data_IF_979908475243
#
_entry.id   IF_979908475243
#
_cell.length_a   1.000
_cell.length_b   1.000
_cell.length_c   1.000
_cell.angle_alpha   90.00
_cell.angle_beta   90.00
_cell.angle_gamma   90.00
#
_symmetry.space_group_name_H-M   'P 1'
#
loop_
_entity.id
_entity.type
_entity.pdbx_description
1 polymer ?
#
# COMPACT_ATOMS: atom_id res chain seq x y z
N UNK A 1 29.85 15.43 72.22
CA UNK A 1 30.97 16.42 72.39
C UNK A 1 31.45 16.31 70.50
N UNK A 2 31.62 18.04 70.31
CA UNK A 2 32.01 18.24 69.24
C UNK A 2 31.97 17.89 67.88
N UNK A 3 31.61 18.49 66.93
CA UNK A 3 32.00 19.61 66.21
C UNK A 3 31.57 19.06 64.52
N UNK A 4 30.87 19.94 64.10
CA UNK A 4 31.26 20.46 62.63
C UNK A 4 32.14 19.73 61.43
N UNK A 5 32.20 19.26 60.60
CA UNK A 5 32.44 20.12 58.67
C UNK A 5 31.90 19.15 57.71
N UNK A 6 31.18 19.38 57.17
CA UNK A 6 30.85 20.61 55.68
C UNK A 6 32.15 20.45 55.58
N UNK A 7 32.28 19.43 54.69
CA UNK A 7 33.16 19.80 53.30
C UNK A 7 32.66 20.15 51.81
N UNK A 8 31.96 21.25 51.53
CA UNK A 8 31.38 22.03 51.05
C UNK A 8 31.78 21.38 49.59
N UNK A 9 31.53 21.00 49.19
CA UNK A 9 31.92 20.85 47.32
C UNK A 9 31.51 22.27 46.46
N UNK A 10 32.45 22.55 45.51
CA UNK A 10 31.98 23.92 45.34
C UNK A 10 31.23 23.44 43.70
N UNK A 11 30.48 25.10 43.13
CA UNK A 11 29.03 24.89 42.92
C UNK A 11 29.54 24.70 41.47
N UNK A 12 31.08 24.74 41.00
CA UNK A 12 31.46 24.87 39.91
C UNK A 12 31.19 23.64 38.78
N UNK A 13 30.85 21.98 39.23
CA UNK A 13 30.55 21.29 38.65
C UNK A 13 29.19 20.38 38.94
N UNK A 14 28.05 21.27 38.77
CA UNK A 14 27.36 21.20 38.43
C UNK A 14 26.82 21.86 37.17
N UNK A 15 26.75 20.43 36.22
CA UNK A 15 25.85 20.74 34.85
C UNK A 15 24.94 20.77 35.21
N UNK A 16 24.03 21.91 33.96
CA UNK A 16 22.51 22.09 34.08
C UNK A 16 22.09 20.83 33.80
N UNK A 17 21.23 20.12 34.32
CA UNK A 17 20.19 19.16 34.18
C UNK A 17 19.09 19.84 33.19
N UNK A 18 19.06 19.34 32.22
CA UNK A 18 18.05 20.14 31.21
C UNK A 18 17.18 19.23 31.04
N UNK A 19 16.00 18.95 32.05
CA UNK A 19 15.00 18.57 32.59
C UNK A 19 13.80 18.70 31.35
N UNK A 20 13.94 18.48 30.22
CA UNK A 20 13.19 18.59 29.20
C UNK A 20 12.70 17.44 28.56
N UNK A 21 11.62 16.35 29.29
CA UNK A 21 11.20 14.88 28.29
C UNK A 21 9.92 15.78 27.51
N UNK A 22 10.37 16.49 26.33
CA UNK A 22 9.48 16.59 25.04
C UNK A 22 9.33 14.93 24.87
N UNK A 23 8.43 14.64 24.53
CA UNK A 23 7.37 13.56 24.16
C UNK A 23 7.32 13.54 22.76
N UNK A 24 8.59 14.26 21.96
CA UNK A 24 8.37 14.07 20.36
C UNK A 24 7.55 12.18 20.38
N UNK A 25 6.31 12.64 19.89
CA UNK A 25 6.20 11.46 19.53
C UNK A 25 6.43 11.45 18.22
N UNK A 26 7.27 10.17 17.65
CA UNK A 26 7.32 10.07 16.33
C UNK A 26 6.31 9.86 15.67
N UNK A 27 6.33 11.23 15.62
CA UNK A 27 5.50 11.28 13.92
C UNK A 27 6.32 10.32 12.78
N UNK A 28 5.92 9.06 12.49
CA UNK A 28 6.74 8.33 11.71
C UNK A 28 5.83 8.64 10.42
N UNK A 29 6.74 10.05 10.10
CA UNK A 29 6.06 9.62 8.53
C UNK A 29 6.65 9.00 7.83
N UNK A 30 6.15 7.99 7.79
CA UNK A 30 6.19 6.56 6.98
C UNK A 30 6.53 7.06 5.39
N UNK A 31 7.56 6.66 5.51
CA UNK A 31 8.61 7.02 4.40
C UNK A 31 7.92 6.26 3.28
N UNK A 32 7.44 6.93 2.38
CA UNK A 32 6.70 6.97 0.96
C UNK A 32 7.23 5.36 -0.05
N UNK A 33 8.56 4.46 0.92
CA UNK A 33 9.39 3.90 0.39
C UNK A 33 9.14 2.56 1.19
N UNK A 34 8.22 2.09 1.22
CA UNK A 34 7.58 0.61 1.92
C UNK A 34 7.49 -0.54 0.97
N UNK A 35 8.27 -1.05 0.66
CA UNK A 35 8.16 -1.61 -0.49
C UNK A 35 7.18 -3.19 -0.15
N UNK A 36 6.50 -3.64 -0.65
CA UNK A 36 5.47 -4.86 -0.59
C UNK A 36 5.31 -5.79 -1.53
N UNK A 37 5.86 -6.97 -1.22
CA UNK A 37 6.01 -8.10 -2.27
C UNK A 37 4.60 -8.91 -2.13
N UNK A 38 3.72 -8.74 -2.95
CA UNK A 38 2.39 -9.52 -3.53
C UNK A 38 2.27 -10.79 -4.50
N UNK A 39 2.22 -12.06 -3.78
CA UNK A 39 2.17 -12.60 -5.00
C UNK A 39 0.66 -12.80 -5.66
N UNK A 40 0.66 -13.46 -6.72
CA UNK A 40 -0.88 -12.62 -7.76
C UNK A 40 -0.55 -13.97 -8.33
N UNK A 41 -1.94 -14.95 -8.18
CA UNK A 41 -2.39 -15.85 -8.90
C UNK A 41 -3.16 -15.31 -10.10
N UNK A 42 -2.58 -16.15 -11.66
CA UNK A 42 -3.59 -15.67 -12.40
C UNK A 42 -4.47 -16.88 -13.17
N UNK A 43 -5.58 -17.14 -12.83
CA UNK A 43 -6.30 -18.69 -12.94
C UNK A 43 -6.43 -18.64 -14.87
N UNK A 44 -7.00 -17.67 -15.47
CA UNK A 44 -7.16 -18.34 -16.81
C UNK A 44 -5.83 -18.97 -17.52
N UNK A 45 -4.85 -18.61 -17.16
CA UNK A 45 -3.63 -18.46 -17.74
C UNK A 45 -2.56 -19.69 -16.96
N UNK A 46 -3.13 -19.95 -15.55
CA UNK A 46 -2.39 -21.02 -14.55
C UNK A 46 -1.33 -20.71 -14.55
N UNK A 47 -0.92 -19.15 -14.51
CA UNK A 47 0.34 -19.28 -13.62
C UNK A 47 0.56 -17.87 -12.42
N UNK A 48 1.40 -18.10 -11.74
CA UNK A 48 1.89 -17.04 -10.92
C UNK A 48 2.86 -16.44 -10.78
N UNK A 49 2.90 -14.77 -10.46
CA UNK A 49 3.89 -13.90 -10.22
C UNK A 49 4.27 -13.33 -9.07
N UNK A 50 4.98 -12.69 -9.09
CA UNK A 50 5.09 -11.98 -7.79
C UNK A 50 5.88 -10.36 -8.12
N UNK A 51 5.13 -9.55 -7.68
CA UNK A 51 5.88 -8.07 -7.66
C UNK A 51 5.82 -7.34 -6.48
N UNK A 52 7.31 -6.59 -6.61
CA UNK A 52 7.29 -5.73 -5.56
C UNK A 52 7.15 -4.18 -5.83
N UNK A 53 5.94 -4.06 -5.20
CA UNK A 53 5.11 -3.01 -4.92
C UNK A 53 5.17 -2.00 -4.01
N UNK A 54 5.00 -0.45 -4.28
CA UNK A 54 5.22 0.33 -3.07
C UNK A 54 3.48 0.27 -2.71
N UNK A 55 3.45 0.58 -0.90
CA UNK A 55 2.30 0.95 -0.66
C UNK A 55 1.65 1.64 -0.63
N UNK A 56 1.83 3.16 -1.49
CA UNK A 56 1.61 3.90 -1.84
C UNK A 56 1.07 3.92 -3.39
N UNK A 57 1.24 2.85 -3.95
CA UNK A 57 1.07 2.71 -5.29
C UNK A 57 -0.39 2.38 -5.60
N UNK A 58 -0.97 2.62 -6.32
CA UNK A 58 -2.81 2.97 -7.23
C UNK A 58 -2.78 1.02 -7.74
N UNK A 59 -3.50 0.39 -7.03
CA UNK A 59 -3.97 -0.82 -7.48
C UNK A 59 -4.44 -0.92 -9.10
N UNK A 60 -4.92 0.56 -9.85
CA UNK A 60 -4.20 0.13 -11.32
C UNK A 60 -3.21 0.13 -11.80
N UNK A 61 -1.97 0.56 -11.25
CA UNK A 61 -0.65 0.51 -11.95
C UNK A 61 -0.31 -0.63 -11.39
N UNK A 62 -0.66 -1.41 -10.10
CA UNK A 62 0.12 -2.76 -10.12
C UNK A 62 -0.68 -3.95 -11.05
N UNK A 63 -1.68 -3.75 -11.32
CA UNK A 63 -2.70 -4.12 -12.48
C UNK A 63 -1.87 -4.76 -13.81
N UNK A 64 -1.92 -2.94 -14.21
CA UNK A 64 -0.67 -3.01 -15.44
C UNK A 64 0.92 -3.45 -15.28
N UNK A 65 1.32 -3.25 -14.08
CA UNK A 65 3.20 -3.57 -14.18
C UNK A 65 2.49 -5.62 -14.38
N UNK A 66 1.63 -6.40 -13.83
CA UNK A 66 1.63 -7.21 -13.64
C UNK A 66 1.12 -7.98 -15.11
N UNK A 67 0.12 -6.74 -15.72
CA UNK A 67 -0.21 -7.70 -16.98
C UNK A 67 0.86 -7.30 -17.94
N UNK A 68 1.55 -6.34 -17.91
CA UNK A 68 2.79 -6.36 -18.68
C UNK A 68 4.13 -7.57 -18.59
N UNK A 69 4.02 -8.20 -17.29
CA UNK A 69 4.97 -9.36 -17.37
C UNK A 69 4.23 -10.92 -17.47
N UNK A 70 3.47 -10.63 -18.21
CA UNK A 70 2.32 -12.07 -18.51
C UNK A 70 3.10 -12.42 -19.88
N UNK A 71 3.25 -13.48 -20.16
CA UNK A 71 3.97 -13.85 -21.79
C UNK A 71 2.53 -14.17 -22.60
N UNK A 72 1.71 -14.47 -22.22
CA UNK A 72 0.44 -14.12 -22.77
C UNK A 72 -0.54 -13.03 -22.74
N UNK A 73 -0.87 -12.25 -23.15
CA UNK A 73 -2.78 -11.68 -22.98
C UNK A 73 -3.70 -12.33 -22.76
N UNK A 74 -4.28 -11.77 -21.31
CA UNK A 74 -5.42 -11.75 -21.45
C UNK A 74 -6.66 -11.16 -22.10
N UNK A 75 -7.09 -11.81 -22.84
CA UNK A 75 -8.44 -11.11 -23.68
C UNK A 75 -9.25 -10.09 -22.90
N UNK A 76 -9.20 -8.69 -23.38
CA UNK A 76 -10.17 -7.95 -22.73
C UNK A 76 -9.59 -7.53 -21.26
N UNK A 77 -8.58 -7.73 -21.46
CA UNK A 77 -7.66 -7.48 -19.99
C UNK A 77 -7.99 -6.62 -19.34
N UNK A 78 -9.20 -5.40 -19.64
CA UNK A 78 -9.46 -3.94 -18.48
C UNK A 78 -10.52 -4.52 -18.36
N UNK A 79 -10.95 -5.67 -18.12
CA UNK A 79 -12.33 -6.40 -17.37
C UNK A 79 -11.71 -7.51 -16.28
N UNK A 80 -10.37 -7.64 -16.27
CA UNK A 80 -10.30 -8.30 -15.53
C UNK A 80 -9.60 -7.14 -13.46
N UNK A 81 -10.03 -7.40 -12.62
CA UNK A 81 -10.13 -7.09 -10.96
C UNK A 81 -8.82 -8.11 -10.31
N UNK A 82 -8.20 -7.06 -9.68
CA UNK A 82 -7.39 -7.95 -8.35
C UNK A 82 -8.38 -8.49 -7.44
N UNK A 83 -8.26 -9.52 -6.71
CA UNK A 83 -9.06 -9.85 -6.09
C UNK A 83 -8.16 -10.36 -4.92
N UNK A 84 -9.00 -9.95 -3.95
CA UNK A 84 -8.27 -10.23 -2.55
C UNK A 84 -9.68 -11.88 -2.03
N UNK A 85 -8.77 -12.71 -1.96
CA UNK A 85 -9.26 -14.24 -1.45
C UNK A 85 -9.99 -13.98 -0.18
N UNK A 86 -11.04 -14.83 0.33
CA UNK A 86 -11.22 -15.01 1.59
C UNK A 86 -10.76 -15.71 2.51
N UNK A 87 -10.28 -14.37 3.80
CA UNK A 87 -9.51 -14.64 5.00
C UNK A 87 -9.78 -14.42 6.55
N UNK A 88 -10.18 -15.04 7.21
CA UNK A 88 -10.36 -14.93 8.52
C UNK A 88 -11.80 -15.01 8.94
N UNK A 89 -12.75 -15.62 8.10
CA UNK A 89 -13.76 -15.36 7.67
C UNK A 89 -14.64 -14.25 7.37
N UNK A 90 -13.76 -13.55 6.55
CA UNK A 90 -14.11 -12.75 5.50
C UNK A 90 -14.46 -12.89 4.71
N UNK A 91 -15.20 -12.28 4.12
CA UNK A 91 -15.81 -12.53 2.53
C UNK A 91 -14.57 -12.22 1.71
N UNK A 92 -14.61 -12.91 -0.04
CA UNK A 92 -13.39 -12.31 -0.28
C UNK A 92 -13.81 -11.02 -1.31
N UNK A 93 -13.00 -9.73 -1.70
CA UNK A 93 -13.36 -8.73 -2.18
C UNK A 93 -12.61 -8.47 -3.46
N UNK A 94 -13.23 -7.75 -4.38
CA UNK A 94 -12.31 -6.87 -5.20
C UNK A 94 -11.42 -5.88 -5.24
N UNK A 95 -10.49 -5.53 -4.93
CA UNK A 95 -9.91 -4.27 -5.01
C UNK A 95 -10.36 -2.82 -5.92
N UNK A 96 -10.30 -1.95 -5.28
CA UNK A 96 -10.65 -0.74 -6.09
C UNK A 96 -9.31 -0.34 -6.77
N UNK A 97 -9.82 0.25 -8.26
CA UNK A 97 -8.15 0.54 -8.71
C UNK A 97 -8.20 1.98 -8.87
N UNK A 98 -8.49 2.87 -8.50
CA UNK A 98 -8.55 4.22 -7.60
C UNK A 98 -7.61 4.41 -6.05
N UNK A 99 -7.58 3.39 -5.58
CA UNK A 99 -7.37 3.16 -3.91
C UNK A 99 -5.84 2.72 -3.88
N UNK A 100 -4.85 3.33 -2.99
CA UNK A 100 -3.49 2.73 -2.89
C UNK A 100 -3.25 1.32 -2.33
N UNK A 101 -2.78 0.50 -2.76
CA UNK A 101 -2.31 -0.95 -2.21
C UNK A 101 -2.30 -0.82 -0.45
N UNK A 102 -2.10 0.09 0.20
CA UNK A 102 -2.03 0.03 1.94
C UNK A 102 -3.50 0.49 2.19
N UNK A 103 -4.50 0.52 1.50
CA UNK A 103 -5.64 0.60 1.79
C UNK A 103 -6.30 -0.84 2.31
N UNK A 104 -5.75 -1.90 1.75
CA UNK A 104 -6.34 -3.10 1.86
C UNK A 104 -5.69 -3.66 2.49
N UNK A 105 -6.25 -4.52 3.87
CA UNK A 105 -5.45 -4.69 4.92
C UNK A 105 -4.59 -5.79 4.42
N UNK A 106 -4.07 -6.44 4.22
CA UNK A 106 -2.88 -7.57 4.05
C UNK A 106 -2.20 -7.86 5.58
N UNK A 107 -2.35 -9.36 6.02
CA UNK A 107 -2.21 -9.68 7.28
C UNK A 107 -1.38 -10.97 7.07
N UNK A 108 -1.19 -11.01 5.88
CA UNK A 108 0.49 -12.18 5.65
C UNK A 108 1.70 -11.27 5.61
N UNK A 109 2.99 -12.17 5.60
CA UNK A 109 4.50 -11.37 5.39
C UNK A 109 4.53 -11.04 3.93
N UNK A 110 3.68 -12.32 3.16
CA UNK A 110 3.37 -11.91 1.45
C UNK A 110 2.14 -11.73 1.27
N UNK A 111 1.30 -11.08 1.17
CA UNK A 111 -0.39 -11.20 0.04
C UNK A 111 -0.66 -11.69 -0.60
N UNK A 112 -1.72 -12.62 -0.97
CA UNK A 112 -2.01 -13.17 -2.53
C UNK A 112 -3.02 -12.40 -2.69
N UNK A 113 -3.13 -12.54 -3.64
CA UNK A 113 -4.23 -11.91 -4.90
C UNK A 113 -4.62 -13.09 -5.88
N UNK A 114 -5.54 -12.44 -6.52
CA UNK A 114 -6.05 -13.48 -7.71
C UNK A 114 -6.42 -12.93 -8.65
N UNK A 115 -6.02 -12.82 -9.79
CA UNK A 115 -6.75 -11.85 -11.41
C UNK A 115 -8.29 -12.74 -11.72
N UNK A 116 -9.22 -11.77 -11.51
CA UNK A 116 -10.64 -12.41 -11.54
C UNK A 116 -11.32 -11.34 -12.71
N UNK A 117 -12.30 -12.08 -13.16
CA UNK A 117 -13.32 -11.31 -14.16
C UNK A 117 -13.94 -10.36 -13.61
N UNK A 118 -14.48 -9.02 -13.77
CA UNK A 118 -15.23 -8.23 -13.36
C UNK A 118 -16.08 -6.91 -14.23
N UNK A 119 -17.45 -7.59 -14.57
CA UNK A 119 -17.98 -7.25 -15.47
C UNK A 119 -18.53 -5.42 -15.36
N UNK A 120 -17.93 -5.17 -13.92
CA UNK A 120 -18.06 -3.19 -13.76
C UNK A 120 -17.65 -2.69 -14.69
N UNK A 121 -16.35 -2.90 -14.70
CA UNK A 121 -15.23 -2.64 -15.40
C UNK A 121 -15.39 -2.67 -17.13
N UNK A 122 -16.20 -3.54 -17.61
CA UNK A 122 -17.21 -3.50 -18.88
C UNK A 122 -17.55 -2.10 -19.08
N UNK A 123 -18.56 -2.09 -18.20
CA UNK A 123 -19.46 -0.90 -18.38
C UNK A 123 -19.00 0.80 -18.16
N UNK A 124 -17.66 0.80 -17.36
CA UNK A 124 -17.26 1.73 -16.83
C UNK A 124 -16.04 2.58 -17.98
N UNK A 125 -15.55 1.06 -18.68
CA UNK A 125 -14.97 1.74 -20.12
C UNK A 125 -15.74 1.57 -21.16
N UNK A 126 -17.20 1.30 -21.40
CA UNK A 126 -17.81 1.34 -22.39
C UNK A 126 -18.70 3.41 -22.12
N UNK A 127 -18.55 3.39 -20.94
CA UNK A 127 -19.01 4.73 -20.19
C UNK A 127 -18.28 6.34 -20.62
N UNK A 128 -16.81 5.51 -20.43
CA UNK A 128 -15.18 6.51 -20.68
C UNK A 128 -15.02 6.84 -22.06
N UNK A 129 -15.45 5.96 -22.90
CA UNK A 129 -15.08 5.58 -24.35
C UNK A 129 -16.20 6.64 -24.82
N UNK A 130 -17.70 6.35 -24.66
CA UNK A 130 -18.58 7.47 -25.30
C UNK A 130 -18.34 8.76 -25.03
N UNK A 131 -18.48 9.30 -23.23
CA UNK A 131 -18.10 10.16 -23.18
C UNK A 131 -17.18 10.90 -23.90
N UNK A 132 -15.95 10.80 -24.06
CA UNK A 132 -14.64 11.14 -24.92
C UNK A 132 -15.10 11.29 -26.57
N UNK A 133 -15.63 10.51 -27.25
CA UNK A 133 -16.48 10.78 -28.27
C UNK A 133 -17.06 11.43 -28.26
N UNK A 134 -18.49 12.00 -27.47
CA UNK A 134 -19.23 13.20 -27.47
C UNK A 134 -18.52 14.56 -26.91
N UNK A 135 -16.91 14.44 -26.31
CA UNK A 135 -16.69 15.22 -26.00
C UNK A 135 -15.28 16.04 -27.04
N UNK A 136 -15.35 14.92 -28.05
CA UNK A 136 -14.22 15.14 -28.75
C UNK A 136 -14.93 16.22 -29.93
N UNK A 137 -14.83 17.47 -29.75
CA UNK A 137 -14.90 18.90 -30.81
C UNK A 137 -14.09 18.40 -32.13
N UNK A 138 -15.10 18.03 -33.16
CA UNK A 138 -14.78 17.33 -34.76
C UNK A 138 -14.02 19.14 -35.04
N UNK A 139 -12.65 19.98 -34.89
CA UNK A 139 -12.20 20.57 -35.60
C UNK A 139 -12.27 20.32 -36.91
#
# INVERSE_FOLDING_TARGET
>A
MKNNAEEYMTPEQLQPYNGEEHMEGTNNAMSGDELLNVQIFVPELGVQKCLSVHLDEVVWDVKRKLLATLQEQLQLSFNYGLFLPPCDGRAGKFLLEDRPIRDYPFHDCVPYLEVHYHFVTHRRFILSITWQIENLDFD
#
